data_IF_748527804089
#
_entry.id   IF_748527804089
#
_cell.length_a   1.000
_cell.length_b   1.000
_cell.length_c   1.000
_cell.angle_alpha   90.00
_cell.angle_beta   90.00
_cell.angle_gamma   90.00
#
_symmetry.space_group_name_H-M   'P 1'
#
loop_
_entity.id
_entity.type
_entity.pdbx_description
1 polymer ?
#
# COMPACT_ATOMS: atom_id res chain seq x y z
N UNK A 1 -6.65 -18.48 -2.01
CA UNK A 1 -4.83 -18.75 -2.20
C UNK A 1 -4.97 -18.03 -1.24
N UNK A 2 -4.98 -16.04 -0.99
CA UNK A 2 -4.67 -15.57 -0.01
C UNK A 2 -4.94 -15.76 1.27
N UNK A 3 -6.04 -15.92 1.88
CA UNK A 3 -6.88 -16.25 2.56
C UNK A 3 -6.36 -17.30 3.43
N UNK A 4 -6.24 -18.23 3.23
CA UNK A 4 -5.39 -19.30 3.62
C UNK A 4 -4.08 -19.23 4.00
N UNK A 5 -3.09 -18.41 3.39
CA UNK A 5 -2.30 -17.67 3.72
C UNK A 5 -2.24 -16.78 5.00
N UNK A 6 -2.99 -16.01 4.82
CA UNK A 6 -3.08 -15.04 6.20
C UNK A 6 -3.36 -16.09 7.25
N UNK A 7 -4.18 -16.66 7.62
CA UNK A 7 -4.82 -17.95 8.19
C UNK A 7 -3.47 -18.31 8.61
N UNK A 8 -2.93 -18.90 7.95
CA UNK A 8 -1.31 -19.72 7.95
C UNK A 8 -0.49 -19.05 8.77
N UNK A 9 -0.13 -17.94 8.25
CA UNK A 9 0.98 -17.14 8.96
C UNK A 9 0.06 -16.36 10.32
N UNK A 10 -0.76 -16.06 10.42
CA UNK A 10 -1.46 -15.34 11.62
C UNK A 10 -1.38 -16.36 12.52
N UNK A 11 -1.29 -17.86 12.24
CA UNK A 11 -1.35 -19.04 13.27
C UNK A 11 0.25 -19.29 14.02
N UNK A 12 1.18 -18.86 12.89
CA UNK A 12 2.29 -18.72 13.40
C UNK A 12 3.15 -17.13 13.73
N UNK A 13 1.96 -16.51 14.42
CA UNK A 13 2.15 -15.13 15.15
C UNK A 13 2.79 -14.22 14.10
N UNK A 14 3.16 -14.32 12.58
CA UNK A 14 3.51 -13.22 11.51
C UNK A 14 2.37 -12.29 12.03
N UNK A 15 2.80 -11.06 11.64
CA UNK A 15 2.48 -9.77 11.05
C UNK A 15 1.83 -10.13 9.69
N UNK A 16 0.67 -9.88 9.61
CA UNK A 16 -0.43 -9.34 8.29
C UNK A 16 -0.58 -8.31 8.58
N UNK A 17 -0.07 -7.48 7.34
CA UNK A 17 -0.48 -6.41 6.96
C UNK A 17 -1.49 -6.26 5.43
N UNK A 18 -2.49 -5.54 5.45
CA UNK A 18 -3.39 -5.76 4.01
C UNK A 18 -3.74 -4.00 3.65
N UNK A 19 -2.79 -3.82 2.71
CA UNK A 19 -2.52 -2.23 1.90
C UNK A 19 -3.99 -1.96 1.28
N UNK A 20 -4.41 -0.55 1.16
CA UNK A 20 -5.26 -0.05 0.35
C UNK A 20 -4.70 1.10 -0.13
N UNK A 21 -5.09 1.40 -1.36
CA UNK A 21 -4.93 2.29 -2.21
C UNK A 21 -6.15 3.47 -1.61
N UNK A 22 -6.21 4.56 -1.46
CA UNK A 22 -6.39 5.52 -0.90
C UNK A 22 -6.62 6.88 -1.45
N UNK A 23 -6.81 7.44 -3.13
CA UNK A 23 -6.60 8.52 -3.83
C UNK A 23 -7.66 9.26 -3.51
N UNK A 24 -7.17 10.43 -3.52
CA UNK A 24 -7.90 11.77 -2.99
C UNK A 24 -8.75 12.10 -4.88
N UNK A 25 -9.56 12.26 -5.21
CA UNK A 25 -10.79 12.84 -6.44
C UNK A 25 -9.95 13.21 -7.67
N UNK A 26 -8.92 14.26 -7.23
CA UNK A 26 -8.04 14.77 -8.37
C UNK A 26 -6.03 14.24 -8.65
N UNK A 27 -5.99 12.77 -7.74
CA UNK A 27 -5.25 12.03 -7.49
C UNK A 27 -4.51 12.59 -8.94
N UNK A 28 -3.22 12.71 -9.74
CA UNK A 28 -2.48 12.97 -10.80
C UNK A 28 -2.42 11.19 -11.29
N UNK A 29 -2.82 10.52 -11.14
CA UNK A 29 -2.90 8.77 -11.95
C UNK A 29 -4.29 8.90 -12.74
N UNK A 30 -5.07 9.58 -12.33
CA UNK A 30 -6.29 9.43 -13.10
C UNK A 30 -6.32 10.08 -14.26
N UNK A 31 -7.13 9.68 -15.43
CA UNK A 31 -7.13 10.14 -16.37
C UNK A 31 -8.07 11.10 -16.17
N UNK A 32 -8.92 11.77 -15.12
CA UNK A 32 -9.13 13.23 -15.47
C UNK A 32 -8.49 14.27 -15.01
N UNK A 33 -6.94 13.51 -14.74
CA UNK A 33 -5.94 14.74 -13.95
C UNK A 33 -4.57 14.47 -14.95
N UNK A 34 -5.10 13.50 -16.13
CA UNK A 34 -4.24 13.80 -17.40
C UNK A 34 -3.05 12.53 -17.01
N UNK A 35 -3.70 12.00 -16.49
CA UNK A 35 -2.89 10.18 -15.69
C UNK A 35 -3.18 9.45 -16.75
N UNK A 36 -3.13 7.66 -16.18
CA UNK A 36 -3.63 6.84 -17.36
C UNK A 36 -4.29 6.07 -17.00
N UNK A 37 -4.81 6.05 -15.77
CA UNK A 37 -6.16 5.08 -15.29
C UNK A 37 -7.27 5.54 -15.00
N UNK A 38 -8.23 4.51 -15.09
CA UNK A 38 -9.77 5.73 -14.48
C UNK A 38 -9.41 5.71 -13.02
N UNK A 39 -10.51 6.74 -12.40
CA UNK A 39 -10.45 6.80 -11.53
C UNK A 39 -10.78 5.60 -10.44
N UNK A 40 -10.39 5.22 -9.29
CA UNK A 40 -10.33 4.15 -8.84
C UNK A 40 -10.43 4.16 -7.26
N UNK A 41 -10.27 3.37 -5.82
CA UNK A 41 -9.99 3.94 -4.23
C UNK A 41 -10.11 4.60 -3.83
N UNK A 42 -11.03 5.71 -5.00
CA UNK A 42 -11.14 7.23 -4.30
C UNK A 42 -11.63 7.50 -2.99
N UNK A 43 -11.43 8.29 -1.87
CA UNK A 43 -11.21 8.01 -0.81
C UNK A 43 -12.99 8.13 -0.39
N UNK A 44 -13.57 7.46 0.95
CA UNK A 44 -14.77 7.59 1.83
C UNK A 44 -15.25 6.86 0.35
N UNK A 45 -15.04 6.30 -0.61
CA UNK A 45 -16.17 5.49 -1.91
C UNK A 45 -15.78 4.25 -1.46
N UNK A 46 -16.61 2.88 -1.59
CA UNK A 46 -16.57 1.98 -1.21
C UNK A 46 -15.26 0.62 -2.39
N UNK A 47 -14.92 1.49 -3.45
CA UNK A 47 -13.69 1.52 -3.92
C UNK A 47 -12.36 1.16 -3.63
N UNK A 48 -12.54 1.60 -2.27
CA UNK A 48 -11.13 1.75 -0.89
C UNK A 48 -11.50 0.64 -0.47
N UNK A 49 -12.64 -0.57 -0.29
CA UNK A 49 -12.71 -1.20 0.66
C UNK A 49 -12.22 -2.64 0.55
N UNK A 50 -11.50 -3.20 1.37
CA UNK A 50 -10.77 -4.68 1.49
C UNK A 50 -12.25 -5.36 0.80
N UNK A 51 -11.35 -6.80 -0.26
CA UNK A 51 -12.77 -7.66 -0.30
C UNK A 51 -12.81 -8.50 0.33
N UNK A 52 -14.69 -8.42 0.98
CA UNK A 52 -14.73 -9.39 1.91
C UNK A 52 -14.34 -10.53 2.36
N UNK A 53 -14.09 -11.09 2.10
CA UNK A 53 -13.57 -12.67 2.58
C UNK A 53 -12.08 -11.79 3.10
N UNK A 54 -11.19 -11.10 2.46
CA UNK A 54 -10.34 -10.56 3.16
C UNK A 54 -10.13 -9.39 4.23
N UNK A 55 -11.57 -9.26 4.06
CA UNK A 55 -11.82 -8.24 5.56
C UNK A 55 -12.07 -8.98 6.96
N UNK A 56 -12.85 -9.79 6.76
CA UNK A 56 -13.28 -10.75 7.39
C UNK A 56 -12.38 -11.80 7.58
N UNK A 57 -11.01 -11.76 6.86
CA UNK A 57 -10.00 -12.79 7.67
C UNK A 57 -8.97 -11.69 8.44
N UNK A 58 -8.98 -10.82 7.86
CA UNK A 58 -8.15 -9.36 9.45
C UNK A 58 -8.91 -9.07 9.95
N UNK A 59 -10.36 -9.34 9.92
CA UNK A 59 -10.52 -9.44 11.61
C UNK A 59 -10.76 -10.44 12.39
N UNK A 60 -10.67 -11.18 11.79
CA UNK A 60 -10.42 -13.14 12.18
C UNK A 60 -9.01 -12.56 12.97
N UNK A 61 -7.87 -12.40 12.79
CA UNK A 61 -6.43 -12.13 12.94
C UNK A 61 -6.33 -11.25 14.10
N UNK A 62 -7.10 -9.90 13.62
CA UNK A 62 -7.43 -8.83 14.74
C UNK A 62 -7.79 -8.93 16.25
N UNK A 63 -8.56 -10.39 16.29
CA UNK A 63 -9.00 -10.28 17.44
C UNK A 63 -8.64 -11.54 18.23
N UNK A 64 -7.86 -12.82 17.39
CA UNK A 64 -6.68 -13.90 17.79
C UNK A 64 -5.62 -13.23 18.09
N UNK A 65 -4.61 -11.95 17.22
CA UNK A 65 -3.45 -11.93 17.66
C UNK A 65 -2.90 -10.33 17.85
N UNK A 66 -4.17 -9.36 17.91
CA UNK A 66 -4.59 -7.83 18.40
C UNK A 66 -4.14 -6.84 17.20
N UNK A 67 -4.24 -5.95 17.12
CA UNK A 67 -3.78 -4.66 16.65
C UNK A 67 -2.45 -4.40 16.10
N UNK A 68 -1.21 -5.13 16.71
CA UNK A 68 -0.48 -5.22 15.57
C UNK A 68 0.11 -6.05 15.62
N UNK A 69 -0.43 -6.83 14.67
CA UNK A 69 -0.50 -8.02 14.08
C UNK A 69 -1.31 -8.07 13.16
N UNK A 70 -2.43 -7.47 13.09
CA UNK A 70 -3.36 -7.35 12.18
C UNK A 70 -3.61 -5.42 11.50
N UNK A 71 -2.86 -5.44 10.79
CA UNK A 71 -2.23 -4.02 10.23
C UNK A 71 -3.25 -3.22 9.16
N UNK A 72 -4.13 -2.27 8.83
CA UNK A 72 -4.35 -1.99 7.75
C UNK A 72 -3.24 -1.08 6.74
N UNK A 73 -2.76 -0.04 5.81
CA UNK A 73 -2.22 0.31 5.79
C UNK A 73 -2.40 0.92 4.22
N UNK A 74 -2.46 2.25 4.29
CA UNK A 74 -3.27 3.03 3.06
C UNK A 74 -1.35 3.63 2.45
N UNK A 75 -1.93 4.09 1.08
CA UNK A 75 -1.13 4.28 -0.21
C UNK A 75 -1.65 5.69 -0.79
N UNK A 76 -1.08 6.24 -1.83
CA UNK A 76 -1.67 6.82 -3.02
C UNK A 76 -2.76 8.19 -2.44
N UNK A 77 -1.99 8.51 -1.56
CA UNK A 77 -3.49 9.92 -0.82
C UNK A 77 -2.68 11.32 -0.98
N UNK A 78 -1.93 11.08 -1.94
CA UNK A 78 -0.74 12.22 -2.65
C UNK A 78 -1.20 13.03 -3.73
N UNK A 79 -1.97 14.16 -3.99
CA UNK A 79 -3.04 14.26 -4.91
C UNK A 79 -1.87 14.63 -6.46
N UNK A 80 -0.59 14.94 -6.36
CA UNK A 80 0.44 14.99 -7.16
C UNK A 80 1.58 13.87 -7.30
N UNK A 81 1.14 13.10 -6.42
CA UNK A 81 2.17 11.64 -6.23
C UNK A 81 1.56 10.42 -6.19
N UNK A 82 1.85 9.17 -7.39
CA UNK A 82 1.88 8.03 -7.13
C UNK A 82 2.17 7.05 -6.14
N UNK A 83 2.14 6.07 -5.52
CA UNK A 83 2.39 5.16 -5.14
C UNK A 83 2.08 3.60 -5.25
N UNK A 84 2.60 2.77 -5.97
CA UNK A 84 2.08 1.73 -6.62
C UNK A 84 2.61 0.91 -5.24
N UNK A 85 3.75 0.91 -5.06
CA UNK A 85 4.75 0.23 -3.97
C UNK A 85 4.03 0.32 -2.44
N UNK A 86 4.37 -0.50 -1.72
CA UNK A 86 3.99 -0.56 -0.20
C UNK A 86 4.76 0.18 0.27
N UNK A 87 6.13 0.23 0.05
CA UNK A 87 7.10 0.51 0.59
C UNK A 87 8.12 1.79 -0.16
N UNK A 88 8.54 2.49 0.74
CA UNK A 88 8.99 4.16 0.20
C UNK A 88 9.97 3.65 -1.16
N UNK A 89 10.07 5.06 -2.34
CA UNK A 89 10.92 4.48 -3.58
C UNK A 89 12.17 4.54 -3.76
N UNK A 90 13.45 5.05 -3.10
CA UNK A 90 14.55 5.13 -3.34
C UNK A 90 14.92 6.36 -4.97
N UNK A 91 15.40 7.54 -4.37
CA UNK A 91 14.92 8.97 -4.92
C UNK A 91 15.76 8.49 -6.51
N UNK A 92 16.70 7.50 -6.67
CA UNK A 92 17.40 6.99 -8.08
C UNK A 92 16.26 6.75 -9.17
N UNK A 93 15.15 5.48 -8.31
CA UNK A 93 14.38 4.84 -9.20
C UNK A 93 12.72 5.14 -8.72
N UNK A 94 12.20 5.93 -8.15
CA UNK A 94 11.23 7.07 -8.08
C UNK A 94 10.72 7.89 -9.20
N UNK A 95 11.73 8.31 -9.71
CA UNK A 95 11.15 9.28 -10.84
C UNK A 95 11.12 8.66 -12.22
N UNK A 96 11.25 7.43 -12.38
CA UNK A 96 10.99 6.44 -14.09
C UNK A 96 9.54 5.66 -13.48
N UNK A 97 9.29 5.47 -12.28
CA UNK A 97 8.26 4.55 -11.78
C UNK A 97 6.58 5.15 -11.39
N UNK A 98 7.09 6.70 -11.08
CA UNK A 98 5.91 7.26 -10.05
C UNK A 98 5.11 8.21 -11.02
N UNK A 99 4.22 8.54 -11.41
CA UNK A 99 3.20 9.76 -12.11
C UNK A 99 3.30 10.68 -10.93
N UNK A 100 4.28 11.65 -11.25
CA UNK A 100 3.89 13.24 -10.76
C UNK A 100 3.67 14.15 -11.54
N UNK A 101 3.00 15.11 -10.63
CA UNK A 101 2.12 16.33 -12.06
C UNK A 101 3.31 16.93 -11.87
N UNK A 102 3.09 18.00 -13.31
CA UNK A 102 3.95 18.76 -13.88
C UNK A 102 4.54 19.83 -12.65
N UNK A 103 5.40 19.99 -12.49
CA UNK A 103 6.51 21.27 -11.89
C UNK A 103 6.13 20.44 -10.21
N UNK A 104 6.17 19.48 -9.50
CA UNK A 104 6.12 19.14 -8.77
C UNK A 104 7.58 18.21 -8.48
N UNK A 105 8.39 18.72 -7.81
CA UNK A 105 9.75 17.94 -7.25
C UNK A 105 9.21 16.73 -6.27
N UNK A 106 9.43 15.59 -6.84
CA UNK A 106 9.34 14.45 -5.62
C UNK A 106 10.33 14.35 -4.71
N UNK A 107 11.84 15.22 -4.82
CA UNK A 107 12.31 15.84 -4.15
C UNK A 107 12.42 16.64 -2.77
N UNK A 108 11.35 17.31 -3.26
CA UNK A 108 11.06 18.30 -2.39
C UNK A 108 10.53 18.29 -1.04
N UNK A 109 11.34 18.77 -0.34
CA UNK A 109 11.15 18.49 1.42
C UNK A 109 11.28 19.91 2.26
N UNK A 110 10.08 20.21 2.42
CA UNK A 110 9.89 21.22 2.61
C UNK A 110 9.70 21.39 4.78
N UNK A 111 10.90 22.12 5.38
CA UNK A 111 10.56 22.13 6.63
C UNK A 111 8.94 21.99 7.31
N UNK A 112 7.93 23.06 6.12
CA UNK A 112 6.63 23.34 6.46
C UNK A 112 5.35 22.58 6.30
N UNK A 113 5.74 21.33 5.25
CA UNK A 113 4.96 19.95 5.00
C UNK A 113 4.49 19.95 5.93
N UNK A 114 3.13 19.47 6.30
CA UNK A 114 2.80 18.45 7.24
C UNK A 114 3.04 17.08 7.73
N UNK A 115 3.68 16.62 6.98
CA UNK A 115 4.94 15.46 7.09
C UNK A 115 6.19 15.58 7.21
N UNK A 116 6.86 16.91 7.51
CA UNK A 116 8.04 16.35 8.41
C UNK A 116 9.11 15.94 7.21
N UNK A 117 9.61 16.93 6.85
CA UNK A 117 10.57 16.59 5.56
C UNK A 117 11.97 15.44 6.45
N UNK A 118 12.13 14.07 5.56
CA UNK A 118 13.16 13.79 4.96
C UNK A 118 13.54 12.49 4.38
N UNK A 119 13.32 12.92 2.45
CA UNK A 119 12.96 11.94 1.80
C UNK A 119 12.13 10.86 1.35
N UNK A 120 11.29 11.44 0.44
CA UNK A 120 9.91 10.41 0.37
C UNK A 120 8.49 10.37 0.97
N UNK A 121 8.11 11.53 1.48
CA UNK A 121 7.24 11.23 2.30
C UNK A 121 5.83 10.60 1.99
N UNK A 122 5.78 10.55 0.82
CA UNK A 122 4.63 10.51 -0.03
C UNK A 122 4.70 9.29 -1.04
N UNK A 123 5.31 8.42 -0.43
CA UNK A 123 5.34 7.26 -1.38
C UNK A 123 5.48 6.06 -0.48
N UNK A 124 5.29 4.87 -0.54
CA UNK A 124 4.89 3.99 0.37
C UNK A 124 3.87 4.21 1.27
N UNK A 125 3.23 3.10 2.25
CA UNK A 125 2.16 2.69 2.76
C UNK A 125 2.27 3.34 4.62
N UNK A 126 1.36 4.03 4.65
CA UNK A 126 1.43 4.67 6.04
C UNK A 126 0.41 3.65 6.60
N UNK A 127 0.55 3.12 8.31
CA UNK A 127 -0.27 2.93 8.91
C UNK A 127 -0.66 4.01 9.83
N UNK A 128 -1.97 4.26 9.47
CA UNK A 128 -2.80 5.44 10.39
C UNK A 128 -3.41 4.47 11.25
N UNK A 129 -3.78 5.37 12.39
CA UNK A 129 -4.57 5.08 13.52
C UNK A 129 -5.98 5.17 13.04
N UNK A 130 -7.12 4.17 13.03
CA UNK A 130 -8.13 3.73 12.99
C UNK A 130 -9.09 3.78 14.13
N UNK A 131 -9.52 4.71 14.54
CA UNK A 131 -10.12 4.49 15.76
C UNK A 131 -11.74 3.25 15.89
N UNK A 132 -12.19 3.60 14.62
CA UNK A 132 -13.28 2.49 14.73
C UNK A 132 -13.03 0.60 14.76
N UNK A 133 -12.14 1.01 14.13
CA UNK A 133 -11.13 -0.86 14.49
C UNK A 133 -10.46 -0.99 16.05
N UNK A 134 -10.27 0.07 16.47
CA UNK A 134 -9.45 0.18 18.06
C UNK A 134 -10.34 -0.11 18.54
N UNK A 135 -11.68 0.66 18.70
CA UNK A 135 -12.98 0.84 19.01
C UNK A 135 -13.72 -0.52 19.40
N UNK A 136 -14.03 -1.34 18.70
CA UNK A 136 -14.09 -2.40 18.22
C UNK A 136 -13.66 -3.99 18.60
N UNK A 137 -12.10 -3.65 18.70
CA UNK A 137 -11.11 -4.51 19.59
C UNK A 137 -11.54 -4.50 21.16
N UNK A 138 -11.35 -3.28 21.39
CA UNK A 138 -11.26 -2.65 22.66
C UNK A 138 -12.59 -3.56 23.70
N UNK A 139 -13.84 -3.27 22.69
CA UNK A 139 -15.12 -3.09 23.26
C UNK A 139 -15.54 -4.94 22.90
N UNK A 140 -14.82 -5.89 22.30
CA UNK A 140 -15.16 -7.31 21.68
C UNK A 140 -16.56 -7.12 20.99
N UNK A 141 -16.26 -6.48 20.21
CA UNK A 141 -17.30 -5.86 19.01
C UNK A 141 -16.79 -6.66 17.37
N UNK A 142 -17.76 -6.74 16.91
CA UNK A 142 -17.41 -7.00 15.26
C UNK A 142 -16.76 -5.64 14.76
N UNK A 143 -15.33 -5.90 14.69
CA UNK A 143 -14.60 -4.47 13.80
C UNK A 143 -14.71 -4.38 12.02
N UNK A 144 -15.10 -3.29 11.73
CA UNK A 144 -15.19 -3.63 10.33
C UNK A 144 -13.97 -2.89 9.76
N UNK A 145 -12.92 -3.82 9.05
CA UNK A 145 -11.72 -3.36 8.68
C UNK A 145 -11.39 -2.30 7.74
N UNK A 146 -12.69 -2.45 7.12
CA UNK A 146 -12.75 -0.86 6.27
C UNK A 146 -13.03 0.40 6.61
N UNK A 147 -12.88 1.00 8.13
CA UNK A 147 -12.69 1.77 8.67
C UNK A 147 -11.60 2.74 8.31
N UNK A 148 -12.07 4.25 8.19
CA UNK A 148 -11.50 5.05 7.52
C UNK A 148 -10.04 5.53 8.33
N UNK A 149 -9.02 6.22 7.97
CA UNK A 149 -7.90 6.02 9.37
C UNK A 149 -8.45 7.96 9.57
N UNK A 150 -8.29 8.07 11.64
CA UNK A 150 -8.42 9.30 12.00
C UNK A 150 -7.80 10.40 11.08
N UNK A 151 -8.52 11.20 11.37
CA UNK A 151 -8.62 12.87 10.58
C UNK A 151 -7.24 13.56 11.02
N UNK A 152 -6.89 13.47 12.07
CA UNK A 152 -5.53 13.83 12.70
C UNK A 152 -4.09 12.39 12.79
N UNK A 153 -4.66 11.59 12.13
CA UNK A 153 -3.45 10.83 12.66
C UNK A 153 -2.06 11.18 11.75
N UNK A 154 -2.23 11.33 10.27
CA UNK A 154 -0.92 12.01 10.09
C UNK A 154 -0.45 13.01 9.94
N UNK A 155 -1.14 14.08 10.96
CA UNK A 155 -0.58 15.48 11.53
C UNK A 155 0.49 15.44 12.29
N UNK A 156 1.34 15.95 11.49
CA UNK A 156 2.84 16.18 12.45
C UNK A 156 2.41 17.22 13.41
N UNK A 157 1.76 17.10 14.42
CA UNK A 157 1.76 18.54 15.39
C UNK A 157 2.59 18.74 16.45
N UNK A 158 4.21 17.20 16.76
CA UNK A 158 4.80 17.17 17.62
C UNK A 158 3.95 15.93 18.84
N UNK A 159 2.60 15.76 18.40
CA UNK A 159 2.12 14.51 19.30
C UNK A 159 1.72 13.38 18.34
N UNK A 160 2.55 12.08 19.09
CA UNK A 160 2.50 11.09 19.08
C UNK A 160 0.90 10.16 18.12
N UNK A 161 0.19 10.49 17.13
CA UNK A 161 -1.15 10.34 16.85
C UNK A 161 -1.35 8.58 16.07
N UNK A 162 -0.21 7.58 16.36
CA UNK A 162 -0.43 6.76 15.99
C UNK A 162 0.06 6.49 14.10
N UNK A 163 1.20 7.35 13.70
CA UNK A 163 1.04 7.10 12.41
C UNK A 163 2.45 6.42 12.73
N UNK A 164 2.67 5.60 11.73
CA UNK A 164 3.54 4.79 11.94
C UNK A 164 4.05 4.45 9.91
N UNK A 165 4.89 4.63 9.07
CA UNK A 165 5.90 4.03 7.99
C UNK A 165 6.11 2.68 7.74
N UNK A 166 5.45 1.81 6.82
CA UNK A 166 5.48 0.46 6.55
C UNK A 166 6.48 -0.33 7.02
N UNK A 167 7.85 0.94 6.42
CA UNK A 167 9.29 -0.24 7.44
C UNK A 167 9.21 0.21 8.82
N UNK A 168 8.62 0.98 9.81
CA UNK A 168 8.81 0.87 11.32
C UNK A 168 7.56 -0.25 11.20
N UNK A 169 6.36 -0.62 10.71
CA UNK A 169 5.76 -1.59 11.09
C UNK A 169 6.24 -2.93 11.28
N UNK A 170 7.18 -3.01 9.75
CA UNK A 170 8.08 -4.24 9.53
C UNK A 170 9.29 -4.36 10.24
N UNK A 171 9.69 -3.10 11.36
CA UNK A 171 10.88 -3.67 11.93
C UNK A 171 11.34 -4.75 12.51
N UNK A 172 12.07 -5.39 12.48
CA UNK A 172 12.61 -6.58 12.84
C UNK A 172 11.67 -7.93 12.10
N UNK A 173 11.36 -8.17 11.16
CA UNK A 173 10.89 -8.83 10.51
C UNK A 173 11.66 -9.16 9.55
N UNK A 174 11.95 -10.56 9.13
CA UNK A 174 13.05 -11.30 8.17
C UNK A 174 12.62 -11.42 6.68
N UNK A 175 11.45 -12.01 6.55
CA UNK A 175 10.79 -12.63 5.51
C UNK A 175 9.52 -11.80 5.60
N UNK A 176 9.58 -11.17 4.19
CA UNK A 176 8.23 -10.68 3.66
C UNK A 176 7.53 -11.66 2.22
N UNK A 177 6.66 -11.66 2.61
CA UNK A 177 5.53 -12.73 1.62
C UNK A 177 4.53 -11.31 1.16
N UNK A 178 4.78 -11.60 -0.27
CA UNK A 178 3.92 -10.12 -0.63
C UNK A 178 3.20 -11.30 -2.01
N UNK A 179 1.84 -10.69 -1.69
CA UNK A 179 1.04 -10.94 -2.46
C UNK A 179 -0.50 -10.34 -2.85
N UNK A 180 -1.70 -10.37 -3.34
CA UNK A 180 -2.57 -9.83 -4.08
C UNK A 180 -2.82 -9.08 -5.57
N UNK A 181 -3.02 -7.83 -5.71
CA UNK A 181 -2.89 -7.30 -6.84
C UNK A 181 -2.22 -5.97 -6.95
N UNK A 182 -2.40 -5.42 -8.14
CA UNK A 182 -1.84 -6.08 -9.43
C UNK A 182 -0.22 -6.51 -9.55
N UNK A 183 -0.23 -7.79 -9.95
CA UNK A 183 1.27 -8.48 -10.13
C UNK A 183 1.65 -7.62 -10.64
N UNK A 184 1.49 -7.01 -11.87
CA UNK A 184 2.43 -6.68 -12.46
C UNK A 184 2.75 -4.54 -12.44
N UNK A 185 1.91 -4.30 -11.19
CA UNK A 185 2.10 -3.03 -10.89
C UNK A 185 2.75 -3.18 -8.89
N UNK A 186 1.24 -2.75 -7.97
CA UNK A 186 1.31 -2.96 -6.44
C UNK A 186 2.28 -3.50 -5.86
N UNK A 187 2.24 -5.19 -6.27
CA UNK A 187 2.92 -6.39 -5.76
C UNK A 187 4.44 -6.13 -6.53
N UNK A 188 4.39 -5.90 -7.33
CA UNK A 188 5.77 -6.03 -8.13
C UNK A 188 6.54 -4.81 -7.33
N UNK A 189 6.56 -3.71 -7.23
CA UNK A 189 6.93 -2.85 -7.03
C UNK A 189 7.31 -2.69 -5.40
N UNK A 190 5.81 -3.35 -4.70
CA UNK A 190 6.45 -3.32 -3.11
C UNK A 190 7.25 -4.53 -3.24
N UNK A 191 7.58 -5.64 -3.62
CA UNK A 191 9.10 -6.38 -3.74
C UNK A 191 10.14 -5.86 -3.74
N UNK A 192 10.09 -4.76 -5.26
CA UNK A 192 11.64 -4.59 -5.16
C UNK A 192 11.87 -2.99 -4.41
N UNK A 193 10.77 -2.73 -4.09
CA UNK A 193 10.76 -1.10 -2.70
C UNK A 193 11.07 -2.04 -1.32
N UNK A 194 10.84 -3.47 -1.24
CA UNK A 194 11.33 -4.10 0.00
C UNK A 194 12.45 -4.67 0.20
N UNK A 195 13.12 -4.61 -1.16
CA UNK A 195 14.75 -5.33 -1.67
C UNK A 195 15.54 -3.79 -1.77
N UNK A 196 15.23 -2.70 -1.95
CA UNK A 196 16.14 -1.38 -1.84
C UNK A 196 16.00 -0.97 -0.51
N UNK A 197 14.85 -1.40 0.52
CA UNK A 197 15.03 -1.06 1.44
C UNK A 197 15.34 -1.95 2.77
N UNK A 198 15.86 -2.62 2.34
CA UNK A 198 17.24 -3.78 2.83
C UNK A 198 16.35 -5.15 3.75
N UNK A 199 15.44 -5.47 2.82
CA UNK A 199 14.98 -6.31 3.21
C UNK A 199 15.80 -7.57 2.65
N UNK A 200 16.19 -8.17 2.86
CA UNK A 200 17.00 -9.23 1.96
C UNK A 200 16.27 -10.94 1.30
N UNK A 201 15.07 -11.43 2.42
CA UNK A 201 14.16 -12.74 2.23
C UNK A 201 12.66 -11.81 1.66
N UNK A 202 12.66 -11.85 0.47
CA UNK A 202 11.20 -10.87 0.09
C UNK A 202 10.33 -12.07 -1.31
N UNK A 203 9.87 -12.26 -0.72
CA UNK A 203 8.93 -13.61 -1.44
C UNK A 203 7.90 -13.11 -2.26
N UNK A 204 7.83 -13.39 -3.65
CA UNK A 204 6.97 -12.82 -4.72
C UNK A 204 5.68 -13.89 -5.01
N UNK A 205 4.55 -13.80 -4.16
CA UNK A 205 3.53 -15.32 -4.07
C UNK A 205 2.94 -15.31 -5.53
N UNK A 206 3.22 -15.76 -6.59
CA UNK A 206 2.53 -15.78 -7.77
C UNK A 206 1.21 -16.67 -8.25
N UNK A 207 1.21 -17.68 -7.28
CA UNK A 207 -0.21 -18.52 -7.27
C UNK A 207 -1.40 -17.22 -6.50
N UNK A 208 -1.15 -16.52 -5.68
CA UNK A 208 -1.60 -15.53 -5.13
C UNK A 208 -1.60 -13.97 -5.67
N UNK A 209 -1.61 -14.14 -6.98
CA UNK A 209 -1.70 -12.54 -7.58
C UNK A 209 -1.60 -12.36 -8.80
N UNK A 210 -2.37 -11.71 -8.78
CA UNK A 210 -3.04 -11.18 -10.63
C UNK A 210 -2.43 -10.16 -11.41
N UNK A 211 -2.02 -10.14 -12.88
CA UNK A 211 -1.24 -8.92 -13.10
C UNK A 211 -3.56 -8.07 -13.52
N UNK A 212 -3.03 -6.33 -13.71
CA UNK A 212 -3.80 -6.21 -14.09
C UNK A 212 -4.09 -5.98 -15.61
N UNK A 213 -5.33 -6.16 -15.48
CA UNK A 213 -6.00 -6.25 -16.90
C UNK A 213 -7.19 -5.39 -17.09
N UNK A 214 -7.13 -4.06 -18.12
CA UNK A 214 -8.43 -3.04 -18.14
C UNK A 214 -8.80 -3.97 -19.43
N UNK A 215 -9.97 -4.38 -19.92
CA UNK A 215 -9.81 -4.43 -21.31
C UNK A 215 -10.29 -2.94 -21.97
N UNK A 216 -8.94 -2.75 -23.25
CA UNK A 216 -9.35 -1.58 -23.86
C UNK A 216 -7.84 -0.53 -23.35
N UNK A 217 -7.35 -0.66 -22.76
CA UNK A 217 -6.50 -0.34 -21.77
C UNK A 217 -5.03 -0.95 -22.35
N UNK A 218 -3.78 -0.65 -22.90
CA UNK A 218 -2.61 -1.33 -22.82
C UNK A 218 -2.12 -2.33 -23.91
N UNK A 219 -1.39 -2.06 -24.84
CA UNK A 219 -0.94 -2.54 -25.74
C UNK A 219 -0.73 -4.54 -25.73
N UNK A 220 -0.60 -5.02 -24.51
CA UNK A 220 -0.12 -6.47 -24.41
C UNK A 220 -1.24 -6.95 -23.83
N UNK A 221 -1.31 -7.76 -24.86
CA UNK A 221 -2.89 -8.82 -24.92
C UNK A 221 -2.83 -9.91 -24.19
N UNK A 222 -2.37 -9.50 -22.89
CA UNK A 222 -2.06 -10.93 -22.15
C UNK A 222 -2.55 -10.82 -20.31
N UNK A 223 -3.25 -9.58 -20.53
CA UNK A 223 -3.74 -9.33 -18.95
C UNK A 223 -2.50 -8.40 -17.98
N UNK A 224 -1.74 -7.41 -19.05
CA UNK A 224 -0.28 -6.95 -18.45
C UNK A 224 -0.90 -5.59 -18.76
N UNK A 225 -1.20 -4.80 -18.10
CA UNK A 225 -0.70 -3.05 -18.50
C UNK A 225 0.14 -2.77 -18.72
N UNK A 226 1.60 -2.92 -17.97
CA UNK A 226 3.38 -2.46 -18.21
C UNK A 226 3.53 -3.95 -19.62
N UNK A 227 4.66 -2.92 -20.20
CA UNK A 227 5.41 -3.92 -20.92
C UNK A 227 5.59 -5.48 -20.01
N UNK A 228 5.75 -6.37 -20.81
CA UNK A 228 6.20 -7.84 -19.97
C UNK A 228 7.58 -7.71 -20.37
N UNK A 229 8.27 -7.19 -21.12
CA UNK A 229 9.96 -6.65 -21.01
C UNK A 229 10.48 -6.18 -19.96
N UNK A 230 9.81 -5.21 -19.62
CA UNK A 230 9.59 -3.85 -18.47
C UNK A 230 9.80 -4.87 -17.38
N UNK A 231 8.88 -5.77 -17.26
CA UNK A 231 8.27 -6.23 -15.79
C UNK A 231 9.59 -7.16 -16.00
N UNK A 232 9.53 -8.20 -16.84
CA UNK A 232 11.24 -8.92 -16.83
C UNK A 232 12.16 -8.38 -16.02
N UNK A 233 12.21 -7.10 -16.98
CA UNK A 233 13.66 -6.26 -16.59
C UNK A 233 13.36 -5.90 -15.20
N UNK A 234 12.87 -5.05 -14.49
CA UNK A 234 12.34 -5.07 -13.06
C UNK A 234 12.27 -5.99 -12.14
N UNK A 235 12.76 -7.45 -12.38
CA UNK A 235 12.95 -8.54 -11.69
C UNK A 235 14.09 -8.81 -11.88
N UNK A 236 14.97 -8.79 -12.83
CA UNK A 236 16.08 -9.34 -12.89
C UNK A 236 16.98 -7.91 -12.06
N UNK A 237 16.69 -7.08 -12.08
CA UNK A 237 17.83 -5.55 -11.80
C UNK A 237 17.05 -5.66 -9.99
N UNK A 238 16.37 -6.42 -9.31
CA UNK A 238 16.34 -6.05 -7.93
C UNK A 238 16.94 -7.33 -7.03
#
# INVERSE_FOLDING_TARGET
>A
AIVLMMNHFGECGATVVATRDYHPVDHVCFNTEGGHLPAHCVEGTPGTFLLPPIADAMRSLLVANGPEKAVVAFKGFHEDVDSFGALPYANEYASTRIATRSGFDINFCSPSAAHGCSRMPWTGCLALKQSGILHAYRNHEDADMNSPPDLLAAVDDGKRRGMLSLPEVLKGKKRLFMCGVALDFCVLDSCINAKVNGFDEVFYVLDATRPAHIPGVGLYGSGFLSDPAEVKSKIKGA
#
